data_IF_804659895447
#
_entry.id   IF_804659895447
#
_cell.length_a   1.000
_cell.length_b   1.000
_cell.length_c   1.000
_cell.angle_alpha   90.00
_cell.angle_beta   90.00
_cell.angle_gamma   90.00
#
_symmetry.space_group_name_H-M   'P 1'
#
loop_
_entity.id
_entity.type
_entity.pdbx_description
1 polymer ?
#
# COMPACT_ATOMS: atom_id res chain seq x y z
N UNK A 1 -4.51 -7.12 10.46
CA UNK A 1 -4.79 -6.16 8.95
C UNK A 1 -3.75 -6.63 7.93
N UNK A 2 -3.12 -7.07 7.15
CA UNK A 2 -2.12 -6.77 6.52
C UNK A 2 -2.03 -5.84 5.41
N UNK A 3 -1.35 -4.53 5.73
CA UNK A 3 -2.02 -3.47 4.58
C UNK A 3 -1.36 -2.58 5.30
N UNK A 4 -1.49 -1.13 5.04
CA UNK A 4 -1.19 0.32 4.73
C UNK A 4 -2.22 1.20 5.41
N UNK A 5 -1.93 2.55 6.11
CA UNK A 5 -3.19 3.12 6.82
C UNK A 5 -2.62 4.41 5.86
N UNK A 6 -3.19 4.30 4.97
CA UNK A 6 -2.74 6.03 4.38
C UNK A 6 -2.81 7.45 5.12
N UNK A 7 -3.72 7.38 5.72
CA UNK A 7 -4.11 8.93 7.15
C UNK A 7 -3.39 8.40 8.07
N UNK A 8 -2.82 7.06 8.72
CA UNK A 8 -1.61 7.36 9.80
C UNK A 8 -0.28 7.82 9.07
N UNK A 9 0.07 7.24 7.82
CA UNK A 9 1.04 7.74 7.12
C UNK A 9 1.36 9.28 6.71
N UNK A 10 0.09 10.10 6.28
CA UNK A 10 0.12 11.42 6.38
C UNK A 10 0.20 12.26 7.82
N UNK A 11 -0.62 11.62 9.06
CA UNK A 11 -0.12 12.34 9.79
C UNK A 11 1.38 11.89 10.87
N UNK A 12 1.83 10.99 10.25
CA UNK A 12 2.93 10.47 11.02
C UNK A 12 4.43 11.22 9.97
N UNK A 13 4.55 11.14 9.15
CA UNK A 13 5.47 11.23 7.76
C UNK A 13 5.08 12.64 7.07
N UNK A 14 3.84 12.54 5.90
CA UNK A 14 3.51 13.94 5.26
C UNK A 14 2.80 13.26 4.81
N UNK A 15 2.10 14.41 3.92
CA UNK A 15 0.79 14.29 2.93
C UNK A 15 1.55 13.58 1.59
N UNK A 16 3.20 13.75 0.99
CA UNK A 16 3.80 13.80 0.25
C UNK A 16 3.91 12.07 0.11
N UNK A 17 4.02 11.74 0.82
CA UNK A 17 4.42 10.50 1.71
C UNK A 17 2.85 9.22 1.19
N UNK A 18 1.76 9.79 1.64
CA UNK A 18 1.08 9.20 1.79
C UNK A 18 0.18 9.71 0.28
N UNK A 19 0.52 10.30 -0.91
CA UNK A 19 -0.14 10.38 -2.26
C UNK A 19 0.71 9.63 -2.52
N UNK A 20 2.59 9.34 -2.58
CA UNK A 20 3.06 8.55 -3.36
C UNK A 20 2.78 6.96 -3.16
N UNK A 21 2.79 6.57 -1.76
CA UNK A 21 2.19 5.65 -1.79
C UNK A 21 1.46 4.72 -2.07
N UNK A 22 0.14 5.74 -2.10
CA UNK A 22 -1.56 5.47 -2.77
C UNK A 22 -1.07 5.39 -4.07
N UNK A 23 -0.14 6.35 -5.25
CA UNK A 23 -0.14 6.48 -6.62
C UNK A 23 0.80 4.83 -6.50
N UNK A 24 2.03 4.54 -5.81
CA UNK A 24 2.78 2.98 -6.03
C UNK A 24 1.65 2.17 -6.21
N UNK A 25 0.64 1.99 -4.93
CA UNK A 25 -0.37 0.93 -4.47
C UNK A 25 -1.33 0.36 -5.56
N UNK A 26 -1.67 1.53 -6.39
CA UNK A 26 -2.81 2.01 -7.77
C UNK A 26 -2.06 0.40 -8.62
N UNK A 27 -0.79 0.52 -9.12
CA UNK A 27 -0.63 -1.03 -9.83
C UNK A 27 -1.21 -2.37 -8.95
N UNK A 28 -0.69 -2.55 -7.96
CA UNK A 28 -1.08 -3.36 -7.15
C UNK A 28 -2.41 -3.48 -6.67
N UNK A 29 -2.94 -2.79 -6.69
CA UNK A 29 -4.86 -3.02 -6.73
C UNK A 29 -5.22 -3.38 -8.19
N UNK A 30 -5.21 -2.80 -9.41
CA UNK A 30 -5.39 -3.07 -10.22
C UNK A 30 -4.75 -4.70 -10.73
N UNK A 31 -3.83 -5.04 -10.06
CA UNK A 31 -3.51 -6.67 -10.28
C UNK A 31 -4.02 -7.49 -9.31
N UNK A 32 -5.08 -6.75 -8.54
CA UNK A 32 -5.51 -7.95 -7.23
C UNK A 32 -4.96 -8.38 -6.67
N UNK A 33 -3.86 -8.04 -6.34
CA UNK A 33 -2.89 -8.33 -5.18
C UNK A 33 -2.78 -7.12 -3.76
N UNK A 34 -3.60 -5.99 -4.46
CA UNK A 34 -4.66 -5.06 -3.14
C UNK A 34 -5.94 -4.69 -3.51
N UNK A 35 -6.21 -4.09 -2.07
CA UNK A 35 -7.54 -3.56 -2.41
C UNK A 35 -7.54 -2.48 -1.46
N UNK A 36 -8.32 -1.50 -1.94
CA UNK A 36 -8.20 0.12 -1.14
C UNK A 36 -9.66 -0.19 -0.35
N UNK A 37 -9.59 0.39 0.56
CA UNK A 37 -11.05 0.36 1.66
C UNK A 37 -10.92 1.58 2.02
N UNK A 38 -11.10 2.78 1.59
CA UNK A 38 -11.07 4.16 2.09
C UNK A 38 -9.90 4.16 2.00
N UNK A 39 -9.18 4.93 3.33
CA UNK A 39 -7.49 5.10 3.40
C UNK A 39 -6.88 3.99 3.73
N UNK A 40 -7.54 2.75 3.81
CA UNK A 40 -6.25 1.40 4.02
C UNK A 40 -6.49 0.67 2.70
N UNK A 41 -4.61 0.64 2.39
CA UNK A 41 -4.57 -0.58 1.48
C UNK A 41 -4.55 -1.82 2.22
N UNK A 42 -4.91 -2.78 1.85
CA UNK A 42 -4.68 -3.85 2.21
C UNK A 42 -4.56 -5.11 1.74
N UNK A 43 -3.63 -5.75 1.41
CA UNK A 43 -3.44 -7.02 0.83
C UNK A 43 -4.22 -8.11 0.63
N UNK A 44 -4.48 -8.28 -0.69
CA UNK A 44 -5.36 -9.75 -1.32
C UNK A 44 -4.91 -10.89 -0.17
N UNK A 45 -5.35 -12.14 -0.21
CA UNK A 45 -4.42 -13.71 -0.15
C UNK A 45 -3.60 -13.71 -1.14
N UNK A 46 -3.58 -13.39 -2.54
CA UNK A 46 -2.59 -13.57 -3.45
C UNK A 46 -1.85 -12.47 -3.19
N UNK A 47 -1.68 -11.41 -2.73
CA UNK A 47 -0.83 -10.35 -2.73
C UNK A 47 0.55 -10.76 -1.25
N UNK A 48 -0.38 -10.94 -0.11
CA UNK A 48 0.53 -11.89 1.40
C UNK A 48 0.96 -13.27 0.94
N UNK A 49 1.14 -13.68 -0.35
CA UNK A 49 2.35 -14.76 -1.10
C UNK A 49 3.28 -13.74 -1.46
N UNK A 50 3.09 -12.80 -2.13
CA UNK A 50 4.19 -12.22 -2.46
C UNK A 50 4.53 -10.70 -1.84
N UNK A 51 4.36 -10.69 -0.58
CA UNK A 51 3.93 -9.64 0.53
C UNK A 51 5.27 -8.72 0.36
N UNK A 52 6.53 -9.29 0.36
CA UNK A 52 8.21 -9.03 0.68
C UNK A 52 8.43 -8.15 -0.88
N UNK A 53 7.67 -8.89 -1.61
CA UNK A 53 8.43 -7.89 -3.20
C UNK A 53 7.56 -6.62 -2.83
N UNK A 54 6.29 -6.79 -2.88
CA UNK A 54 5.44 -5.78 -2.79
C UNK A 54 5.99 -4.31 -1.74
N UNK A 55 5.94 -4.84 -0.44
CA UNK A 55 6.68 -3.84 0.55
C UNK A 55 8.03 -3.44 -0.09
N UNK A 56 8.63 -4.27 -0.60
CA UNK A 56 10.59 -3.62 -1.17
C UNK A 56 10.19 -2.60 -2.32
N UNK A 57 8.98 -2.66 -3.07
CA UNK A 57 8.74 -1.93 -4.20
C UNK A 57 7.72 -0.44 -3.75
N UNK A 58 7.12 -0.75 -2.46
CA UNK A 58 6.54 0.63 -1.78
C UNK A 58 7.27 1.54 -1.08
N UNK A 59 8.36 0.82 -0.99
CA UNK A 59 9.52 1.86 0.44
C UNK A 59 11.38 1.64 -0.16
N UNK A 60 11.12 1.72 -1.76
CA UNK A 60 12.22 1.67 -2.63
C UNK A 60 13.24 1.99 -2.06
N UNK A 61 13.89 0.79 -1.41
CA UNK A 61 15.14 0.23 -0.68
C UNK A 61 16.27 0.23 -1.94
#
# INVERSE_FOLDING_TARGET
>A
MWGIDLDYVEDKINKESRDYLNNLATRFVKYGMMTKKGSQLVLTNQGKMISDNIISELMMT
#
